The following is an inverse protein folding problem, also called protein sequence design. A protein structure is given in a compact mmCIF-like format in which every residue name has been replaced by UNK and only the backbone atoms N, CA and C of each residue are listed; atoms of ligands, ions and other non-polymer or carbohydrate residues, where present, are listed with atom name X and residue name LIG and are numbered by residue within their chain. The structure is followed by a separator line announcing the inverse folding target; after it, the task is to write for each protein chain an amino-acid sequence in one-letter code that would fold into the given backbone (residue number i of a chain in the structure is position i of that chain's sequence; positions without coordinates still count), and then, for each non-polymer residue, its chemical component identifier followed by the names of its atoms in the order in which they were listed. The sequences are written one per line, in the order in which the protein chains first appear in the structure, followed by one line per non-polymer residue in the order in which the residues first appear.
data_IF_512149448362
#
_entry.id   IF_512149448362
#
_cell.length_a   1.000
_cell.length_b   1.000
_cell.length_c   1.000
_cell.angle_alpha   90.00
_cell.angle_beta   90.00
_cell.angle_gamma   90.00
#
_symmetry.space_group_name_H-M   'P 1'
#
loop_
_entity.id
_entity.type
_entity.pdbx_description
1 polymer ?
#
# COMPACT_ATOMS: atom_id res chain seq x y z
N UNK A 1 1.75 9.04 18.38
CA UNK A 1 1.50 7.87 17.48
C UNK A 1 0.12 7.90 17.73
N UNK A 2 -0.66 7.49 16.62
CA UNK A 2 -2.32 6.62 16.95
C UNK A 2 -2.46 5.53 16.50
N UNK A 3 -3.13 4.89 16.86
CA UNK A 3 -3.48 3.25 16.59
C UNK A 3 -5.12 2.87 16.25
N UNK A 4 -5.36 2.40 15.48
CA UNK A 4 -6.63 1.83 15.16
C UNK A 4 -7.09 0.67 16.49
N UNK A 5 -8.21 0.93 16.57
CA UNK A 5 -9.20 0.07 17.48
C UNK A 5 -9.27 -1.22 16.99
N UNK A 6 -9.51 -1.11 15.92
CA UNK A 6 -10.31 -2.37 15.17
C UNK A 6 -9.32 -2.50 13.40
N UNK A 7 -8.89 -3.40 13.20
CA UNK A 7 -8.05 -3.72 12.10
C UNK A 7 -8.30 -4.84 10.66
N UNK A 8 -8.62 -4.59 9.90
CA UNK A 8 -8.81 -5.68 8.89
C UNK A 8 -7.99 -6.23 7.83
N UNK A 9 -7.05 -7.15 7.88
CA UNK A 9 -5.72 -7.40 6.90
C UNK A 9 -6.35 -8.18 5.66
N UNK A 10 -5.76 -8.18 5.01
CA UNK A 10 -6.58 -9.19 4.03
C UNK A 10 -5.34 -9.76 3.24
N UNK A 11 -5.30 -11.61 2.95
CA UNK A 11 -4.15 -12.24 3.01
C UNK A 11 -2.98 -12.32 4.18
N UNK A 12 -4.03 -12.49 5.05
CA UNK A 12 -3.26 -12.39 6.71
C UNK A 12 -2.91 -14.11 7.11
N UNK A 13 -2.46 -15.32 5.94
CA UNK A 13 -2.29 -16.58 6.71
C UNK A 13 -1.39 -17.05 6.78
N UNK A 14 0.02 -16.13 6.21
CA UNK A 14 1.40 -15.89 6.05
C UNK A 14 2.03 -15.02 5.54
N UNK A 15 3.18 -14.72 5.65
CA UNK A 15 4.19 -13.78 5.34
C UNK A 15 3.94 -12.24 5.93
N UNK A 16 3.93 -10.86 5.03
CA UNK A 16 3.88 -10.31 5.25
C UNK A 16 2.42 -10.00 6.12
N UNK A 17 1.34 -10.33 5.87
CA UNK A 17 0.03 -10.46 6.13
C UNK A 17 0.01 -10.92 7.45
N UNK A 18 0.42 -12.02 7.87
CA UNK A 18 1.03 -12.65 9.47
C UNK A 18 1.73 -12.13 10.21
N UNK A 19 2.52 -11.41 9.58
CA UNK A 19 3.19 -10.28 10.53
C UNK A 19 2.55 -9.43 11.14
N UNK A 20 1.69 -8.24 9.93
CA UNK A 20 0.91 -7.30 10.39
C UNK A 20 0.16 -7.47 11.48
N UNK A 21 -0.44 -9.03 11.22
CA UNK A 21 -1.48 -9.35 12.65
C UNK A 21 -0.54 -9.40 14.06
N UNK A 22 0.46 -10.41 13.66
CA UNK A 22 1.12 -10.04 14.92
C UNK A 22 1.89 -8.76 15.71
N UNK A 23 2.34 -8.11 14.77
CA UNK A 23 2.19 -6.76 15.58
C UNK A 23 1.25 -5.53 16.11
N UNK A 24 0.19 -5.74 15.01
CA UNK A 24 -0.75 -5.16 15.70
C UNK A 24 -1.77 -5.81 17.07
N UNK A 25 -1.61 -6.95 16.93
CA UNK A 25 -1.87 -7.78 18.20
C UNK A 25 -0.91 -7.40 19.66
N UNK A 26 0.41 -6.43 19.66
CA UNK A 26 1.35 -6.43 20.69
C UNK A 26 0.69 -4.59 21.06
N UNK A 27 -0.26 -4.40 20.47
CA UNK A 27 -0.36 -2.44 20.54
C UNK A 27 -1.78 -2.94 21.71
N UNK A 28 -1.55 -2.29 22.61
CA UNK A 28 -2.51 -2.31 23.74
C UNK A 28 -3.78 -1.84 23.13
N UNK A 29 -3.96 -0.61 22.32
CA UNK A 29 -5.33 -0.37 21.82
C UNK A 29 -6.25 -0.66 20.76
N UNK A 30 -5.62 -1.93 20.60
CA UNK A 30 -6.33 -2.61 19.16
C UNK A 30 -6.64 -3.57 19.63
N UNK A 31 -8.21 -3.87 19.67
CA UNK A 31 -9.15 -4.60 20.31
C UNK A 31 -9.62 -5.41 19.80
N UNK A 32 -9.06 -5.17 18.26
CA UNK A 32 -10.03 -6.04 17.16
C UNK A 32 -8.93 -6.16 16.00
N UNK A 33 -8.58 -7.67 15.59
CA UNK A 33 -7.89 -7.77 14.26
C UNK A 33 -8.77 -8.65 13.41
N UNK A 34 -9.41 -8.74 12.30
CA UNK A 34 -9.74 -9.48 11.48
C UNK A 34 -8.41 -10.37 10.09
N UNK A 35 -8.45 -11.52 10.23
CA UNK A 35 -7.45 -11.84 9.76
C UNK A 35 -8.35 -12.35 7.93
N UNK A 36 -8.31 -11.93 7.48
CA UNK A 36 -8.76 -12.39 6.43
C UNK A 36 -7.69 -13.55 5.26
N UNK A 37 -8.37 -14.79 4.58
CA UNK A 37 -7.39 -15.28 4.20
C UNK A 37 -8.63 -16.27 3.26
N UNK A 38 -7.38 -17.48 2.06
CA UNK A 38 -8.19 -17.78 1.36
C UNK A 38 -9.14 -18.80 2.08
N UNK A 39 -9.96 -19.66 1.43
CA UNK A 39 -10.01 -20.84 2.08
C UNK A 39 -9.25 -22.22 1.29
N UNK A 40 -8.47 -22.77 2.20
CA UNK A 40 -7.47 -23.73 2.16
C UNK A 40 -8.22 -25.07 1.12
N UNK A 41 -9.53 -25.36 1.94
CA UNK A 41 -10.44 -26.40 1.06
C UNK A 41 -10.84 -26.05 0.04
N UNK A 42 -10.89 -25.13 -1.14
CA UNK A 42 -11.69 -24.87 -2.47
C UNK A 42 -12.96 -24.50 -2.06
N UNK A 43 -13.68 -23.67 -1.32
CA UNK A 43 -14.62 -23.19 -1.75
C UNK A 43 -14.99 -22.08 -2.17
N UNK A 44 -15.65 -21.21 -3.17
CA UNK A 44 -15.69 -19.78 -3.55
C UNK A 44 -15.22 -19.08 -2.30
N UNK A 45 -15.42 -18.88 -1.21
CA UNK A 45 -15.63 -18.22 0.09
C UNK A 45 -14.28 -17.96 0.67
N UNK A 46 -14.33 -16.27 0.95
CA UNK A 46 -13.27 -16.28 1.95
C UNK A 46 -13.09 -16.52 2.98
N UNK A 47 -12.14 -16.74 4.02
CA UNK A 47 -12.55 -17.50 5.62
C UNK A 47 -11.71 -15.99 6.22
N UNK A 48 -12.10 -15.63 6.87
CA UNK A 48 -11.95 -14.49 7.92
C UNK A 48 -11.28 -15.26 9.31
N UNK A 49 -10.22 -15.25 9.99
CA UNK A 49 -9.76 -15.54 11.05
C UNK A 49 -9.87 -14.02 12.02
N UNK A 50 -10.85 -13.95 12.60
CA UNK A 50 -11.28 -12.72 13.56
C UNK A 50 -10.75 -13.08 14.88
N UNK A 51 -9.31 -12.07 15.40
CA UNK A 51 -9.00 -12.31 16.85
C UNK A 51 -9.58 -10.87 17.61
N UNK A 52 -10.54 -11.19 18.55
CA UNK A 52 -11.08 -10.10 19.04
C UNK A 52 -10.69 -10.72 20.57
N UNK A 53 -9.90 -9.58 21.42
CA UNK A 53 -9.65 -9.28 22.68
C UNK A 53 -8.42 -10.75 22.55
N UNK A 54 -7.57 -10.74 21.71
CA UNK A 54 -6.91 -11.75 21.97
C UNK A 54 -7.86 -13.10 21.54
N UNK A 55 -8.72 -13.79 21.57
CA UNK A 55 -9.14 -14.77 21.01
C UNK A 55 -9.08 -15.09 20.03
N UNK A 56 -9.28 -16.30 19.22
CA UNK A 56 -9.41 -16.52 17.57
C UNK A 56 -10.92 -16.89 17.47
N UNK A 57 -11.64 -16.22 17.02
CA UNK A 57 -12.83 -16.74 16.03
C UNK A 57 -12.90 -17.00 14.58
N UNK A 58 -13.76 -17.84 14.05
CA UNK A 58 -13.80 -18.32 12.92
C UNK A 58 -14.95 -17.66 11.65
N UNK A 59 -14.55 -16.99 10.67
CA UNK A 59 -16.13 -16.73 10.09
C UNK A 59 -15.89 -17.14 8.38
N UNK A 60 -16.72 -17.10 8.38
CA UNK A 60 -17.20 -17.36 6.65
C UNK A 60 -17.47 -16.42 5.73
N UNK A 61 -17.63 -15.34 6.15
CA UNK A 61 -18.17 -14.13 4.84
C UNK A 61 -17.80 -12.99 5.27
N UNK A 62 -17.99 -11.99 4.42
CA UNK A 62 -17.92 -10.24 4.29
C UNK A 62 -18.91 -9.47 5.48
N UNK A 63 -20.05 -10.33 5.58
CA UNK A 63 -21.07 -9.81 6.17
C UNK A 63 -20.98 -10.03 7.76
N UNK A 64 -19.85 -10.65 8.04
CA UNK A 64 -19.50 -10.97 9.70
C UNK A 64 -18.10 -10.12 9.66
N UNK A 65 -17.58 -9.40 9.31
CA UNK A 65 -16.92 -8.06 9.39
C UNK A 65 -17.57 -6.94 9.52
N UNK A 66 -18.85 -6.72 9.17
CA UNK A 66 -19.64 -5.77 9.71
C UNK A 66 -20.42 -5.77 10.84
N UNK A 67 -20.76 -7.55 11.29
CA UNK A 67 -20.87 -7.57 12.67
C UNK A 67 -20.02 -7.73 13.75
N UNK A 68 -18.61 -7.96 13.23
CA UNK A 68 -17.25 -7.82 14.43
C UNK A 68 -17.01 -6.54 14.43
N UNK A 69 -17.48 -5.51 13.90
CA UNK A 69 -17.15 -3.96 14.24
C UNK A 69 -18.37 -3.28 14.90
N UNK A 70 -19.03 -3.95 14.42
CA UNK A 70 -20.97 -2.90 14.82
C UNK A 70 -20.65 -2.07 14.08
N UNK A 71 -21.43 -1.25 15.46
CA UNK A 71 -21.55 0.41 14.98
C UNK A 71 -20.47 1.33 15.39
N UNK A 72 -19.33 0.20 15.92
CA UNK A 72 -18.14 1.15 15.76
C UNK A 72 -17.18 1.42 14.55
N UNK A 73 -17.66 0.23 13.56
CA UNK A 73 -17.11 0.44 12.43
C UNK A 73 -15.16 -0.05 12.15
N UNK A 74 -14.79 0.17 11.11
CA UNK A 74 -13.55 -0.70 10.65
C UNK A 74 -12.61 0.80 10.86
N UNK A 75 -11.65 0.94 11.49
CA UNK A 75 -10.52 2.10 11.43
C UNK A 75 -9.71 1.94 10.69
N UNK A 76 -8.95 0.65 10.42
CA UNK A 76 -8.05 0.16 9.47
C UNK A 76 -8.18 -0.75 8.64
N UNK A 77 -8.75 -0.93 6.98
CA UNK A 77 -8.40 -2.00 6.28
C UNK A 77 -7.20 -2.11 5.84
N UNK A 78 -6.54 -3.13 5.62
CA UNK A 78 -5.42 -3.58 5.14
C UNK A 78 -5.14 -4.45 3.70
N UNK A 79 -4.84 -3.61 2.91
CA UNK A 79 -4.93 -4.26 1.31
C UNK A 79 -3.28 -5.11 1.45
N UNK A 80 -3.22 -6.50 1.89
CA UNK A 80 -2.11 -6.60 1.44
C UNK A 80 -2.24 -8.01 0.70
N UNK A 81 -3.53 -8.74 0.64
CA UNK A 81 -3.30 -10.11 -0.24
C UNK A 81 -2.90 -9.80 -1.41
N UNK A 82 -2.02 -10.15 -1.91
CA UNK A 82 -1.23 -10.57 -3.41
C UNK A 82 -0.91 -11.51 -3.74
N UNK A 83 -0.55 -11.39 -5.36
CA UNK A 83 0.23 -12.82 -5.75
C UNK A 83 1.15 -12.45 -7.32
N UNK A 84 2.41 -12.46 -6.96
CA UNK A 84 2.93 -12.28 -8.34
C UNK A 84 3.24 -14.39 -9.21
N UNK A 85 2.75 -13.76 -10.39
CA UNK A 85 2.50 -14.76 -11.40
C UNK A 85 3.82 -14.25 -12.43
N UNK A 86 4.67 -15.01 -12.68
CA UNK A 86 5.54 -15.05 -13.98
C UNK A 86 5.41 -14.62 -15.11
N UNK A 87 5.25 -13.70 -15.49
CA UNK A 87 4.76 -13.00 -17.19
C UNK A 87 6.11 -12.12 -17.91
N UNK A 88 6.88 -12.45 -19.04
CA UNK A 88 7.87 -12.18 -19.69
C UNK A 88 7.15 -11.38 -21.21
N UNK A 89 8.28 -10.14 -21.23
CA UNK A 89 8.02 -9.40 -22.60
C UNK A 89 7.70 -10.36 -23.90
N UNK A 90 9.10 -10.91 -23.28
CA UNK A 90 9.17 -11.79 -24.66
C UNK A 90 8.69 -13.43 -24.12
N UNK A 91 7.78 -13.77 -23.41
CA UNK A 91 7.51 -14.86 -22.84
C UNK A 91 6.14 -15.35 -24.09
N UNK A 92 5.29 -16.40 -23.60
CA UNK A 92 4.37 -16.75 -24.18
C UNK A 92 2.88 -16.19 -23.75
N UNK A 93 2.02 -15.92 -24.50
CA UNK A 93 1.33 -14.96 -24.47
C UNK A 93 0.09 -15.45 -23.43
N UNK A 94 -0.37 -15.43 -22.18
CA UNK A 94 -1.08 -15.72 -21.38
C UNK A 94 -2.22 -14.51 -20.68
N UNK A 95 -3.09 -14.36 -21.52
CA UNK A 95 -4.43 -13.29 -20.56
C UNK A 95 -4.40 -13.69 -19.58
N UNK A 96 -4.66 -14.81 -19.38
CA UNK A 96 -5.13 -15.11 -17.98
C UNK A 96 -3.90 -14.99 -16.83
N UNK A 97 -2.71 -15.37 -16.96
CA UNK A 97 -1.48 -14.69 -15.85
C UNK A 97 -1.72 -13.16 -15.71
N UNK A 98 -2.15 -12.14 -16.93
CA UNK A 98 -2.23 -10.30 -16.17
C UNK A 98 -3.82 -10.60 -15.48
N UNK A 99 -4.84 -11.22 -16.07
CA UNK A 99 -6.40 -11.04 -15.25
C UNK A 99 -5.92 -11.52 -14.05
N UNK A 100 -5.50 -12.58 -13.19
CA UNK A 100 -5.17 -12.80 -12.27
C UNK A 100 -4.47 -12.08 -11.02
N UNK A 101 -3.85 -11.83 -11.79
CA UNK A 101 -2.55 -11.02 -11.07
C UNK A 101 -3.31 -9.43 -10.54
N UNK A 102 -4.65 -8.60 -11.66
CA UNK A 102 -5.08 -7.57 -11.40
C UNK A 102 -6.07 -7.80 -10.84
N UNK A 103 -6.53 -9.04 -10.72
CA UNK A 103 -8.14 -9.64 -10.33
C UNK A 103 -7.79 -9.67 -8.18
N UNK A 104 -6.15 -10.56 -8.30
CA UNK A 104 -6.05 -9.91 -6.77
C UNK A 104 -5.55 -9.20 -6.33
N UNK A 105 -4.75 -8.17 -7.08
CA UNK A 105 -3.77 -7.34 -6.27
C UNK A 105 -4.39 -5.90 -6.76
N UNK A 106 -5.32 -5.60 -7.48
CA UNK A 106 -5.83 -4.21 -7.64
C UNK A 106 -7.32 -4.65 -7.61
N UNK A 107 -8.19 -5.42 -8.34
CA UNK A 107 -9.41 -5.41 -8.44
C UNK A 107 -10.14 -5.81 -6.87
N UNK A 108 -9.69 -7.09 -6.56
CA UNK A 108 -9.92 -7.33 -4.73
C UNK A 108 -10.17 -5.97 -3.81
N UNK A 109 -9.09 -5.51 -4.07
CA UNK A 109 -8.99 -4.07 -3.40
C UNK A 109 -9.64 -3.02 -3.72
N UNK A 110 -9.62 -2.85 -4.76
CA UNK A 110 -11.81 -1.95 -5.39
C UNK A 110 -12.98 -2.20 -4.79
N UNK A 111 -12.89 -4.00 -4.73
CA UNK A 111 -14.69 -3.98 -4.28
C UNK A 111 -14.22 -3.93 -2.13
N UNK A 112 -13.07 -4.46 -1.83
CA UNK A 112 -13.19 -4.16 -0.16
C UNK A 112 -13.43 -2.87 0.03
N UNK A 113 -12.76 -1.93 -0.67
CA UNK A 113 -12.49 -0.46 -0.41
C UNK A 113 -14.21 0.40 -0.34
N UNK A 114 -15.07 -0.66 -1.28
CA UNK A 114 -16.64 -0.01 -1.39
C UNK A 114 -16.90 -1.08 0.10
N UNK A 115 -16.75 -1.70 1.10
CA UNK A 115 -17.19 -2.42 1.49
C UNK A 115 -16.95 -1.37 3.43
N UNK A 116 -16.11 -0.29 3.01
CA UNK A 116 -16.17 0.68 4.25
C UNK A 116 -15.18 0.65 5.17
N UNK A 117 -14.15 1.52 5.22
CA UNK A 117 -13.86 2.12 6.74
C UNK A 117 -14.24 3.24 7.02
N UNK A 118 -15.36 3.23 8.46
CA UNK A 118 -15.88 3.70 8.87
C UNK A 118 -15.32 3.86 10.64
N UNK A 119 -15.61 4.98 11.53
CA UNK A 119 -14.94 5.31 12.46
C UNK A 119 -15.87 6.68 13.25
N UNK A 120 -15.75 6.81 14.55
CA UNK A 120 -16.46 7.91 14.96
C UNK A 120 -15.02 8.91 15.18
N UNK A 121 -15.67 10.03 14.81
CA UNK A 121 -14.94 11.24 14.97
C UNK A 121 -14.85 11.86 13.57
N UNK A 122 -14.50 13.66 13.35
CA UNK A 122 -13.77 14.21 12.28
C UNK A 122 -12.45 14.41 12.15
N UNK A 123 -11.54 13.75 12.10
CA UNK A 123 -9.96 14.20 11.48
C UNK A 123 -9.42 12.60 10.25
N UNK A 124 -8.44 13.45 10.23
CA UNK A 124 -8.02 12.08 9.57
C UNK A 124 -7.21 11.24 10.23
N UNK A 125 -6.50 10.01 10.06
CA UNK A 125 -5.90 9.18 11.10
C UNK A 125 -6.61 7.46 11.11
N UNK A 126 -5.32 6.63 11.41
CA UNK A 126 -5.77 5.53 11.31
C UNK A 126 -6.61 5.03 12.37
N UNK A 127 -6.48 5.70 13.38
CA UNK A 127 -7.61 5.89 14.58
C UNK A 127 -8.79 6.06 14.16
N UNK A 128 -9.31 6.56 13.30
CA UNK A 128 -10.59 6.88 12.77
C UNK A 128 -10.79 6.17 11.68
N UNK A 129 -10.69 6.23 10.61
CA UNK A 129 -10.82 5.31 9.49
C UNK A 129 -9.47 5.93 8.37
N UNK A 130 -9.15 4.38 8.00
CA UNK A 130 -7.94 4.28 7.06
C UNK A 130 -8.47 3.40 6.40
N UNK A 131 -7.71 3.66 4.67
CA UNK A 131 -7.53 1.85 3.88
C UNK A 131 -6.00 2.27 3.66
N UNK A 132 -4.83 1.46 3.74
CA UNK A 132 -3.94 1.14 3.63
C UNK A 132 -3.62 -0.25 2.61
N UNK A 133 -2.77 -0.37 1.44
CA UNK A 133 -2.43 -0.35 0.17
C UNK A 133 -1.42 -0.93 0.23
N UNK A 134 -0.66 -2.06 0.60
CA UNK A 134 0.34 -2.93 0.39
C UNK A 134 0.94 -2.88 -0.90
N UNK A 135 1.33 -2.34 -1.63
CA UNK A 135 2.13 -2.02 -2.86
C UNK A 135 3.58 -2.68 -2.96
N UNK A 136 4.23 -1.59 -4.25
CA UNK A 136 5.70 -2.07 -4.27
C UNK A 136 6.56 -1.62 -5.20
N UNK A 137 7.74 -1.62 -4.64
CA UNK A 137 8.45 -0.27 -5.18
C UNK A 137 8.30 -0.71 -6.86
N UNK A 138 8.55 -2.14 -7.04
CA UNK A 138 7.78 -2.22 -8.66
C UNK A 138 6.32 -1.67 -9.32
N UNK A 139 5.67 -1.16 -8.40
CA UNK A 139 4.78 0.03 -9.24
C UNK A 139 5.02 1.17 -9.22
N UNK A 140 6.26 1.59 -9.29
CA UNK A 140 6.85 2.66 -9.52
C UNK A 140 7.33 2.96 -11.37
N UNK A 141 6.17 3.50 -12.17
CA UNK A 141 6.55 3.59 -13.28
C UNK A 141 8.13 4.45 -13.83
N UNK A 142 8.24 5.09 -12.82
CA UNK A 142 9.91 6.17 -13.30
C UNK A 142 11.06 5.43 -12.66
N UNK A 143 10.59 3.93 -11.84
CA UNK A 143 11.70 3.39 -11.42
C UNK A 143 12.32 2.40 -12.32
N UNK A 144 11.22 1.82 -12.86
CA UNK A 144 11.12 0.47 -13.85
C UNK A 144 12.26 0.51 -15.30
N UNK A 145 13.19 0.05 -14.53
CA UNK A 145 14.27 -0.12 -15.31
C UNK A 145 15.30 -1.58 -15.34
N UNK A 146 14.21 -2.14 -15.19
CA UNK A 146 14.46 -3.75 -15.34
C UNK A 146 13.40 -4.42 -16.17
N UNK A 147 12.46 -3.88 -16.79
CA UNK A 147 11.43 -4.38 -17.54
C UNK A 147 10.77 -5.51 -17.01
N UNK A 148 10.43 -6.42 -17.66
CA UNK A 148 9.89 -7.90 -17.07
C UNK A 148 11.22 -8.17 -15.84
N UNK A 149 12.12 -8.38 -16.37
CA UNK A 149 13.48 -8.91 -15.43
C UNK A 149 13.33 -10.72 -15.68
N UNK A 150 14.41 -11.65 -14.84
CA UNK A 150 14.45 -12.48 -14.94
C UNK A 150 13.35 -13.44 -14.10
N UNK A 151 12.32 -12.57 -13.43
CA UNK A 151 11.44 -12.87 -12.63
C UNK A 151 10.31 -13.27 -13.42
N UNK A 152 9.94 -12.26 -14.83
CA UNK A 152 8.46 -12.34 -15.30
C UNK A 152 7.62 -11.18 -14.78
N UNK A 153 8.05 -9.87 -13.95
CA UNK A 153 7.37 -9.38 -12.88
C UNK A 153 6.15 -8.45 -14.09
N UNK A 154 6.49 -8.70 -15.60
CA UNK A 154 5.69 -7.59 -16.29
C UNK A 154 3.94 -7.38 -15.44
N UNK A 155 3.33 -8.61 -15.42
CA UNK A 155 2.00 -8.36 -15.03
C UNK A 155 1.50 -8.44 -13.31
N UNK A 156 3.04 -8.29 -12.75
CA UNK A 156 3.09 -8.20 -11.36
C UNK A 156 3.64 -6.61 -11.09
N UNK A 157 4.00 -5.89 -12.48
CA UNK A 157 4.07 -4.40 -12.31
C UNK A 157 3.03 -3.80 -12.36
N UNK A 158 2.50 -4.26 -13.69
CA UNK A 158 0.84 -3.47 -13.96
C UNK A 158 0.28 -3.67 -12.95
N UNK A 159 -0.21 -4.44 -12.25
CA UNK A 159 -1.19 -4.81 -11.39
C UNK A 159 -0.94 -4.22 -9.95
N UNK A 160 0.24 -3.49 -9.21
CA UNK A 160 0.66 -3.24 -8.44
C UNK A 160 0.93 -1.47 -9.02
N UNK A 161 0.89 -1.09 -10.12
CA UNK A 161 1.04 0.19 -10.67
C UNK A 161 -0.45 0.55 -10.45
N UNK A 162 -1.17 -0.20 -10.96
CA UNK A 162 -2.80 0.12 -11.13
C UNK A 162 -3.64 0.26 -9.38
N UNK A 163 -2.71 -0.55 -8.96
CA UNK A 163 -3.84 -0.43 -7.17
C UNK A 163 -2.89 0.84 -6.94
N UNK A 164 -1.56 1.41 -7.32
CA UNK A 164 -1.02 2.91 -7.12
C UNK A 164 -2.52 3.98 -7.35
N UNK A 165 -2.91 3.80 -8.54
CA UNK A 165 -3.88 4.97 -9.46
C UNK A 165 -5.14 4.70 -8.59
N UNK A 166 -5.82 3.34 -8.27
CA UNK A 166 -6.63 3.10 -7.31
C UNK A 166 -6.66 4.01 -5.91
N UNK A 167 -5.39 3.48 -5.15
CA UNK A 167 -5.66 4.13 -3.93
C UNK A 167 -5.32 5.41 -4.10
N UNK A 168 -4.70 6.35 -4.94
CA UNK A 168 -4.95 7.82 -5.43
C UNK A 168 -6.41 8.08 -5.39
N UNK A 169 -7.06 7.76 -6.38
CA UNK A 169 -8.54 7.96 -6.96
C UNK A 169 -9.05 8.18 -5.05
N UNK A 170 -9.61 6.70 -4.47
CA UNK A 170 -9.84 6.69 -3.44
C UNK A 170 -9.49 7.76 -2.60
N UNK A 171 -8.25 8.40 -2.07
CA UNK A 171 -7.89 9.45 -1.49
C UNK A 171 -8.28 10.64 -1.87
N UNK A 172 -8.50 10.73 -3.33
CA UNK A 172 -9.79 11.76 -3.66
C UNK A 172 -11.31 12.13 -3.30
N UNK A 173 -11.30 10.53 -3.41
CA UNK A 173 -13.24 10.61 -3.84
C UNK A 173 -13.31 10.60 -2.20
N UNK A 174 -12.77 9.89 -1.28
CA UNK A 174 -13.39 9.79 -0.16
C UNK A 174 -12.44 11.03 0.91
N UNK A 175 -12.22 11.91 0.38
CA UNK A 175 -11.43 12.96 1.20
C UNK A 175 -12.37 14.28 2.01
N UNK A 176 -13.95 13.64 1.86
CA UNK A 176 -14.72 14.39 2.23
C UNK A 176 -15.63 13.56 3.60
N UNK A 177 -15.10 12.73 3.50
CA UNK A 177 -15.53 11.57 4.80
C UNK A 177 -14.54 11.65 5.58
N UNK A 178 -13.19 12.25 5.37
CA UNK A 178 -12.02 12.06 6.36
C UNK A 178 -11.57 10.68 5.95
N UNK A 179 -11.45 9.81 5.20
CA UNK A 179 -11.04 8.73 4.82
C UNK A 179 -9.65 8.60 4.45
N UNK A 180 -8.43 8.26 5.15
CA UNK A 180 -7.15 8.42 4.75
C UNK A 180 -7.18 7.09 4.08
N UNK A 181 -6.54 7.05 3.15
CA UNK A 181 -6.04 6.32 1.75
C UNK A 181 -4.18 6.71 1.99
N UNK A 182 -3.93 5.36 1.66
CA UNK A 182 -2.01 5.15 1.67
C UNK A 182 -1.87 4.22 1.11
N UNK A 183 -0.67 4.29 0.55
CA UNK A 183 -0.10 3.06 -0.59
C UNK A 183 1.37 2.45 0.26
N UNK A 184 1.67 1.72 0.95
CA UNK A 184 3.27 1.17 1.22
C UNK A 184 3.84 0.25 0.53
N UNK A 185 5.12 0.45 0.48
CA UNK A 185 5.91 -0.58 -0.09
C UNK A 185 7.01 -1.14 0.67
N UNK A 186 6.28 -2.40 1.20
CA UNK A 186 7.23 -2.93 2.51
C UNK A 186 8.79 -3.26 1.99
N UNK A 187 9.20 -3.13 1.22
CA UNK A 187 10.51 -3.72 0.80
C UNK A 187 10.57 -4.65 0.12
N UNK A 188 11.98 -5.57 0.27
CA UNK A 188 11.89 -7.10 -0.70
C UNK A 188 12.26 -7.98 0.93
N UNK A 189 10.98 -8.36 1.01
CA UNK A 189 10.60 -9.31 2.19
C UNK A 189 11.12 -10.68 2.15
N UNK A 190 12.02 -11.62 3.24
CA UNK A 190 11.77 -12.72 3.33
C UNK A 190 10.87 -13.12 3.57
N UNK A 191 9.89 -13.89 1.95
CA UNK A 191 8.71 -14.38 1.99
C UNK A 191 8.85 -15.65 0.87
N UNK A 192 7.80 -15.70 0.40
CA UNK A 192 8.03 -17.10 -0.17
C UNK A 192 7.72 -16.62 -1.95
N UNK A 193 7.42 -15.77 -1.73
CA UNK A 193 7.37 -14.16 -2.86
C UNK A 193 8.39 -13.86 -3.14
N UNK A 194 8.99 -13.25 -1.84
CA UNK A 194 10.74 -12.50 -1.85
C UNK A 194 11.52 -13.13 -2.36
N UNK A 195 11.68 -14.32 -2.00
CA UNK A 195 12.40 -15.94 -2.23
C UNK A 195 12.55 -16.30 -3.32
N UNK A 196 11.48 -15.83 -4.37
CA UNK A 196 10.98 -16.96 -5.30
C UNK A 196 12.34 -16.69 -6.35
N UNK A 197 12.36 -17.97 -7.03
CA UNK A 197 13.61 -18.33 -8.39
C UNK A 197 15.00 -18.29 -7.46
N UNK A 198 15.46 -18.64 -6.32
CA UNK A 198 16.22 -18.96 -5.12
C UNK A 198 16.94 -17.64 -4.95
N UNK A 199 16.13 -16.19 -5.10
CA UNK A 199 16.61 -15.66 -4.39
C UNK A 199 16.56 -15.09 -2.97
N UNK A 200 17.46 -14.34 -2.40
CA UNK A 200 17.14 -14.11 -0.67
C UNK A 200 16.80 -12.58 -0.72
N UNK A 201 16.01 -12.55 -0.27
CA UNK A 201 15.25 -10.88 0.02
C UNK A 201 16.04 -10.35 1.05
N UNK A 202 16.29 -9.24 1.02
CA UNK A 202 17.18 -8.18 2.14
C UNK A 202 16.81 -8.26 3.94
N UNK A 203 15.68 -8.05 3.91
CA UNK A 203 14.63 -7.93 5.27
C UNK A 203 13.75 -8.83 5.69
N UNK A 204 14.20 -9.39 7.28
CA UNK A 204 13.05 -10.01 7.71
C UNK A 204 11.28 -9.47 7.42
N UNK A 205 10.64 -10.11 7.92
CA UNK A 205 9.06 -10.13 7.88
C UNK A 205 9.04 -9.26 9.14
N UNK A 206 9.27 -9.31 10.28
CA UNK A 206 9.43 -8.78 11.55
C UNK A 206 10.28 -7.42 11.01
N UNK A 207 11.12 -7.12 10.45
CA UNK A 207 11.75 -6.20 10.15
C UNK A 207 10.39 -5.08 9.42
N UNK A 208 10.26 -5.61 8.38
CA UNK A 208 8.94 -4.63 7.32
C UNK A 208 8.20 -4.47 8.10
N UNK A 209 7.52 -5.69 9.05
CA UNK A 209 6.23 -5.14 9.64
C UNK A 209 5.89 -3.92 10.80
N UNK A 210 7.14 -4.14 11.49
CA UNK A 210 7.42 -3.28 12.48
C UNK A 210 7.50 -1.94 12.10
N UNK A 211 8.25 -1.46 11.34
CA UNK A 211 8.51 -0.12 10.08
C UNK A 211 7.38 0.38 9.82
N UNK A 212 6.48 -0.54 9.00
CA UNK A 212 4.88 -0.08 8.87
C UNK A 212 4.19 0.33 9.80
N UNK A 213 3.77 -0.56 10.39
CA UNK A 213 2.83 -0.32 11.78
C UNK A 213 3.34 0.70 12.20
N UNK A 214 4.59 0.97 12.61
CA UNK A 214 5.03 2.61 13.21
C UNK A 214 4.82 3.66 11.96
N UNK A 215 4.90 2.96 10.52
CA UNK A 215 5.09 4.27 9.81
C UNK A 215 3.87 4.81 9.90
N UNK A 216 1.94 4.03 9.58
CA UNK A 216 0.74 3.66 10.02
C UNK A 216 0.45 4.64 11.04
N UNK A 217 1.12 4.35 12.03
CA UNK A 217 0.64 5.53 13.36
C UNK A 217 1.09 7.14 13.08
N UNK A 218 1.43 6.96 12.23
CA UNK A 218 1.89 8.38 11.93
C UNK A 218 1.08 9.29 11.13
N UNK A 219 0.72 8.54 10.30
CA UNK A 219 -0.68 8.80 9.06
C UNK A 219 -1.21 10.16 9.92
N UNK A 220 -1.67 10.57 8.59
CA UNK A 220 -2.25 12.62 8.82
C UNK A 220 -2.92 13.10 7.62
N UNK A 221 -3.91 13.97 7.48
CA UNK A 221 -4.18 14.18 6.03
C UNK A 221 -2.84 14.20 4.89
N UNK A 222 -2.41 15.14 5.07
CA UNK A 222 -0.94 15.11 4.08
C UNK A 222 -0.55 14.09 3.36
N UNK A 223 -0.56 12.61 3.92
CA UNK A 223 0.12 11.58 3.89
C UNK A 223 -1.03 10.96 2.68
N UNK A 224 -2.60 11.27 2.82
CA UNK A 224 -3.49 10.80 1.80
C UNK A 224 -3.22 10.75 0.31
N UNK A 225 -3.40 10.23 -0.19
CA UNK A 225 -2.86 9.26 -1.60
C UNK A 225 -1.35 9.33 -1.97
N UNK A 226 -0.78 9.34 -0.87
CA UNK A 226 0.89 9.03 -1.10
C UNK A 226 1.33 7.51 -1.36
N UNK A 227 2.35 7.56 -2.12
CA UNK A 227 2.98 6.38 -1.64
C UNK A 227 4.67 5.72 -1.38
N UNK A 228 4.58 5.46 -0.03
CA UNK A 228 5.59 5.69 0.54
C UNK A 228 6.38 4.55 0.63
N UNK A 229 7.67 3.90 1.21
CA UNK A 229 8.11 2.95 1.60
C UNK A 229 7.83 2.85 2.83
N UNK A 230 7.96 1.58 3.66
CA UNK A 230 8.00 0.64 4.79
C UNK A 230 8.36 1.98 6.35
N UNK A 231 9.15 3.05 5.80
CA UNK A 231 9.69 4.34 7.11
C UNK A 231 8.77 5.59 6.88
N UNK A 232 7.55 5.59 5.46
CA UNK A 232 6.70 6.74 5.70
C UNK A 232 7.51 7.51 4.82
N UNK A 233 8.69 7.51 3.89
CA UNK A 233 9.73 8.15 2.86
C UNK A 233 8.91 7.84 2.01
N UNK A 234 8.79 9.19 0.37
CA UNK A 234 8.68 9.49 -0.22
C UNK A 234 9.39 9.17 -1.88
N UNK A 235 9.01 8.71 -2.30
CA UNK A 235 10.09 8.37 -3.22
C UNK A 235 9.79 9.54 -4.41
N UNK A 236 10.74 10.56 -4.25
CA UNK A 236 11.26 11.94 -4.35
C UNK A 236 12.51 11.81 -4.88
N UNK A 237 12.94 12.08 -6.63
CA UNK A 237 14.79 12.11 -6.56
C UNK A 237 15.26 12.86 -5.82
N UNK A 238 16.10 12.96 -4.81
CA UNK A 238 17.08 13.76 -3.83
C UNK A 238 17.27 14.63 -4.52
N UNK A 239 17.44 14.93 -5.49
CA UNK A 239 17.64 16.36 -6.44
C UNK A 239 17.49 16.21 -7.75
N UNK A 240 16.59 17.36 -8.47
CA UNK A 240 16.14 18.08 -9.34
C UNK A 240 16.82 18.53 -10.62
N UNK A 241 17.29 18.73 -11.59
CA UNK A 241 17.35 19.44 -12.46
C UNK A 241 16.82 19.94 -13.51
N UNK A 242 16.38 21.00 -13.69
CA UNK A 242 15.24 21.66 -14.38
C UNK A 242 15.76 22.72 -15.08
N UNK A 243 15.93 22.22 -16.67
CA UNK A 243 16.03 23.30 -17.67
C UNK A 243 15.04 24.16 -18.33
N UNK A 244 15.42 25.42 -18.34
CA UNK A 244 14.52 26.12 -18.77
C UNK A 244 13.76 26.89 -17.65
N UNK A 245 14.21 27.07 -16.44
CA UNK A 245 13.55 26.92 -15.14
C UNK A 245 13.99 28.77 -14.96
N UNK A 246 13.69 29.87 -15.86
CA UNK A 246 14.24 31.13 -16.18
C UNK A 246 12.32 32.06 -15.82
N UNK A 247 11.10 30.52 -16.97
CA UNK A 247 9.73 31.28 -16.48
C UNK A 247 9.23 30.14 -16.88
N UNK A 248 7.79 30.48 -17.09
CA UNK A 248 6.60 29.42 -17.38
C UNK A 248 6.50 27.99 -16.47
N UNK A 249 6.77 27.09 -17.19
CA UNK A 249 6.40 25.49 -16.64
C UNK A 249 7.50 25.23 -15.79
N UNK A 250 8.76 26.35 -16.41
CA UNK A 250 10.01 25.27 -16.02
C UNK A 250 10.27 25.86 -14.71
N UNK A 251 10.27 27.31 -14.03
CA UNK A 251 10.09 28.00 -13.22
C UNK A 251 8.91 27.79 -12.00
N UNK A 252 7.77 27.21 -12.44
CA UNK A 252 6.98 26.41 -12.22
C UNK A 252 6.97 25.30 -11.20
N UNK A 253 7.80 24.25 -11.98
CA UNK A 253 8.38 23.04 -11.72
C UNK A 253 9.46 23.23 -10.45
N UNK A 254 10.30 24.62 -11.01
CA UNK A 254 11.49 24.22 -9.58
C UNK A 254 10.70 24.64 -8.42
N UNK A 255 9.54 25.61 -8.12
CA UNK A 255 8.90 26.10 -7.12
C UNK A 255 8.01 24.64 -6.62
N UNK A 256 7.48 24.03 -7.20
CA UNK A 256 6.80 22.78 -6.88
C UNK A 256 8.16 21.68 -5.94
N UNK A 257 9.18 21.64 -7.06
CA UNK A 257 9.92 20.80 -6.09
C UNK A 257 10.28 21.09 -4.80
N UNK A 258 11.19 22.63 -4.54
CA UNK A 258 10.96 23.03 -3.73
C UNK A 258 10.45 23.21 -2.31
N UNK A 259 8.97 23.09 -2.57
CA UNK A 259 7.89 21.93 -1.62
C UNK A 259 8.42 20.44 -1.00
N UNK A 260 8.91 20.24 -1.77
CA UNK A 260 8.71 18.55 -1.73
C UNK A 260 10.29 18.32 -0.54
N UNK A 261 9.77 17.82 0.42
CA UNK A 261 10.67 17.91 2.07
C UNK A 261 12.08 17.13 1.41
N UNK A 262 11.30 15.99 0.71
CA UNK A 262 12.32 14.94 0.17
C UNK A 262 13.31 15.40 -0.74
N UNK A 263 12.95 16.45 -2.19
CA UNK A 263 14.21 17.02 -2.41
C UNK A 263 15.13 17.45 -1.95
N UNK A 264 16.43 17.67 -2.03
CA UNK A 264 17.39 18.01 -1.17
C UNK A 264 18.03 19.20 -2.01
N UNK A 265 17.96 19.21 -3.11
CA UNK A 265 18.96 19.82 -4.38
C UNK A 265 18.04 19.91 -5.35
N UNK A 266 17.52 21.14 -5.89
CA UNK A 266 16.99 22.02 -6.69
C UNK A 266 17.89 22.87 -7.38
N UNK A 267 18.15 22.00 -8.53
CA UNK A 267 19.21 22.74 -9.99
C UNK A 267 18.37 23.41 -10.37
N UNK A 268 18.30 24.91 -10.99
CA UNK A 268 17.26 25.21 -11.85
C UNK A 268 18.56 26.23 -12.57
N UNK A 269 18.31 25.60 -14.31
CA UNK A 269 19.33 25.65 -15.38
C UNK A 269 18.04 26.63 -16.29
N UNK A 270 19.18 27.75 -16.59
CA UNK A 270 18.41 28.76 -17.35
C UNK A 270 19.24 28.54 -18.47
N UNK A 271 18.52 29.12 -19.63
CA UNK A 271 19.26 29.08 -21.03
C UNK A 271 19.94 30.06 -21.28
N UNK A 272 19.73 31.25 -20.45
CA UNK A 272 21.14 32.45 -20.10
C UNK A 272 20.93 32.43 -19.04
N UNK A 273 22.74 32.84 -18.49
CA UNK A 273 23.02 33.29 -17.27
C UNK A 273 22.38 34.64 -16.68
N UNK A 274 21.82 35.39 -17.97
CA UNK A 274 21.47 36.70 -17.56
C UNK A 274 19.93 36.47 -16.41
N UNK A 275 19.26 35.33 -17.27
CA UNK A 275 17.91 34.64 -16.35
C UNK A 275 17.68 34.65 -15.20
N UNK A 276 18.51 33.77 -14.60
CA UNK A 276 18.72 33.09 -13.34
C UNK A 276 18.83 33.59 -12.09
N UNK A 277 17.89 34.33 -11.75
CA UNK A 277 17.55 35.15 -10.62
C UNK A 277 17.21 33.46 -9.06
#
# INVERSE_FOLDING_TARGET
MNYPASVFITGANRGIGLGLVKEFLKVPSVTLVIAGARNPEGAKVRQCFVFWNKKEYRFQNDGEVEKAVGGAGLNLLINNAAILLPYFTNGAICRQTLLDCLNVNTIGPAIICQASSHGIGDHFGVDRAAIINISSFWASVGKNKDGSGDLGTLAYKISKSALNQLGKTLAVDLAKEKILVAQFCPGWVKTEMGNMAGRIAEITVEESVSALVRSMSKLQKKHSGGFFNRRLEMAYPASVLITGADRGIGLGLVMEFLKVPSVKLVIAGALSPDTAK
#
